data_IF_479627487849
#
_entry.id   IF_479627487849
#
_cell.length_a   1.000
_cell.length_b   1.000
_cell.length_c   1.000
_cell.angle_alpha   90.00
_cell.angle_beta   90.00
_cell.angle_gamma   90.00
#
_symmetry.space_group_name_H-M   'P 1'
#
loop_
_entity.id
_entity.type
_entity.pdbx_description
1 polymer ?
#
# COMPACT_ATOMS: atom_id res chain seq x y z
N UNK A 1 -5.85 -8.07 -10.17
CA UNK A 1 -4.54 -7.95 -9.39
C UNK A 1 -4.00 -6.21 -9.82
N UNK A 2 -4.26 -5.10 -8.79
CA UNK A 2 -3.71 -3.97 -9.33
C UNK A 2 -2.59 -3.46 -8.08
N UNK A 3 -1.82 -3.62 -8.31
CA UNK A 3 -0.40 -2.73 -7.60
C UNK A 3 -0.63 -1.71 -7.66
N UNK A 4 -0.30 -0.74 -6.10
CA UNK A 4 -0.23 0.86 -6.04
C UNK A 4 1.10 0.58 -5.68
N UNK A 5 1.95 1.35 -5.81
CA UNK A 5 3.21 1.38 -5.40
C UNK A 5 3.43 3.33 -4.93
N UNK A 6 3.75 3.69 -3.91
CA UNK A 6 3.74 5.19 -3.89
C UNK A 6 5.55 5.40 -3.26
N UNK A 7 5.86 6.24 -4.61
CA UNK A 7 7.27 6.31 -4.09
C UNK A 7 7.58 8.24 -3.65
N UNK A 8 8.29 8.18 -2.86
CA UNK A 8 8.25 9.96 -2.72
C UNK A 8 10.37 9.91 -2.96
N UNK A 9 10.09 10.55 -3.85
CA UNK A 9 11.51 10.42 -4.95
C UNK A 9 11.57 11.01 -5.98
N UNK A 10 11.99 12.00 -7.07
CA UNK A 10 12.10 12.64 -8.22
C UNK A 10 12.48 11.49 -9.32
N UNK A 11 11.61 11.81 -10.50
CA UNK A 11 11.90 10.21 -11.14
C UNK A 11 13.13 9.85 -12.06
N UNK A 12 14.08 10.59 -11.51
CA UNK A 12 15.37 10.20 -12.35
C UNK A 12 16.97 10.32 -11.15
N UNK A 13 16.62 9.56 -9.84
CA UNK A 13 17.44 9.56 -8.79
C UNK A 13 17.63 8.42 -8.32
N UNK A 14 16.39 7.62 -7.72
CA UNK A 14 16.72 6.41 -6.95
C UNK A 14 15.00 6.34 -6.77
N UNK A 15 14.72 4.75 -7.37
CA UNK A 15 13.36 4.29 -7.37
C UNK A 15 13.65 3.54 -6.05
N UNK A 16 13.53 4.19 -4.96
CA UNK A 16 13.36 2.94 -3.91
C UNK A 16 11.93 3.37 -3.55
N UNK A 17 11.17 2.12 -4.03
CA UNK A 17 10.11 1.72 -3.08
C UNK A 17 9.74 1.62 -1.85
N UNK A 18 9.29 2.64 -0.96
CA UNK A 18 9.17 2.26 0.07
C UNK A 18 8.23 2.24 0.60
N UNK A 19 7.22 2.08 0.21
CA UNK A 19 5.82 1.36 0.75
C UNK A 19 5.28 0.49 -0.65
N UNK A 20 4.44 -0.61 -0.34
CA UNK A 20 3.91 -0.98 -1.26
C UNK A 20 2.22 -1.58 -0.96
N UNK A 21 1.24 -1.22 -1.57
CA UNK A 21 0.14 -1.80 -1.41
C UNK A 21 -0.34 -3.06 -2.62
N UNK A 22 -0.56 -4.45 -2.36
CA UNK A 22 -1.17 -5.52 -3.20
C UNK A 22 -2.68 -5.67 -2.61
N UNK A 23 -3.81 -5.37 -3.16
CA UNK A 23 -5.15 -5.78 -2.98
C UNK A 23 -5.71 -6.79 -3.96
N UNK A 24 -5.85 -7.62 -2.81
CA UNK A 24 -6.78 -8.74 -3.03
C UNK A 24 -7.84 -9.06 -3.02
N UNK A 25 -8.65 -8.84 -4.62
CA UNK A 25 -10.16 -8.65 -3.91
C UNK A 25 -10.92 -9.60 -3.64
N UNK A 26 -10.55 -10.62 -4.05
CA UNK A 26 -11.43 -12.31 -3.87
C UNK A 26 -10.98 -12.46 -3.27
N UNK A 27 -10.08 -12.22 -2.22
CA UNK A 27 -9.76 -12.44 -0.67
C UNK A 27 -9.77 -12.22 0.13
N UNK A 28 -10.55 -10.73 -0.26
CA UNK A 28 -10.58 -9.49 0.88
C UNK A 28 -9.59 -9.15 1.64
N UNK A 29 -7.94 -9.16 0.95
CA UNK A 29 -6.82 -9.26 1.96
C UNK A 29 -6.09 -8.04 1.41
N UNK A 30 -5.45 -7.53 1.76
CA UNK A 30 -4.69 -6.54 1.57
C UNK A 30 -2.92 -6.84 1.55
N UNK A 31 -1.86 -6.99 1.07
CA UNK A 31 -0.40 -7.00 1.60
C UNK A 31 0.32 -6.44 1.37
N UNK A 32 0.91 -5.31 2.90
CA UNK A 32 1.53 -4.44 2.73
C UNK A 32 3.22 -4.42 2.30
N UNK A 33 3.82 -4.00 1.83
CA UNK A 33 5.04 -4.29 1.30
C UNK A 33 6.03 -2.99 1.73
N UNK A 34 6.93 -3.20 2.63
CA UNK A 34 7.59 -2.24 2.87
C UNK A 34 9.47 -2.99 2.79
N UNK A 35 10.18 -2.08 2.61
CA UNK A 35 11.71 -2.59 2.43
C UNK A 35 12.23 -3.01 3.88
N UNK A 36 12.95 -3.83 3.88
CA UNK A 36 13.35 -4.42 5.35
C UNK A 36 12.85 -4.93 6.39
N UNK A 37 11.04 -4.89 5.65
CA UNK A 37 9.99 -5.34 6.81
C UNK A 37 9.51 -7.13 6.49
N UNK A 38 8.90 -7.45 7.11
CA UNK A 38 8.32 -8.67 7.04
C UNK A 38 7.12 -7.98 6.06
N UNK A 39 6.50 -8.70 5.05
CA UNK A 39 5.12 -8.11 4.52
C UNK A 39 3.99 -8.53 5.38
N UNK A 40 3.08 -7.16 5.65
CA UNK A 40 2.40 -7.28 6.39
C UNK A 40 0.93 -7.61 5.77
N UNK A 41 0.18 -8.73 6.28
CA UNK A 41 -1.31 -8.85 5.42
C UNK A 41 -2.46 -8.39 6.40
N UNK A 42 -3.11 -7.61 6.35
CA UNK A 42 -4.91 -7.34 6.50
C UNK A 42 -5.45 -7.68 5.69
N UNK A 43 -6.79 -7.95 6.85
CA UNK A 43 -8.34 -9.34 6.34
C UNK A 43 -9.08 -8.32 6.13
N UNK A 44 -9.80 -7.84 4.97
CA UNK A 44 -10.78 -6.93 4.62
C UNK A 44 -10.33 -5.62 5.56
N UNK A 45 -9.51 -4.93 5.17
CA UNK A 45 -9.04 -3.67 5.98
C UNK A 45 -9.82 -2.65 4.98
N UNK A 46 -10.80 -1.52 5.74
CA UNK A 46 -11.52 -0.38 5.37
C UNK A 46 -10.87 0.67 5.46
N UNK A 47 -9.35 0.78 5.95
CA UNK A 47 -8.52 2.27 5.25
C UNK A 47 -7.13 1.78 5.07
N UNK A 48 -6.50 2.07 4.39
CA UNK A 48 -4.47 1.79 4.70
C UNK A 48 -4.07 3.22 4.88
N UNK A 49 -3.27 3.21 5.76
CA UNK A 49 -2.39 4.91 6.01
C UNK A 49 -1.28 4.43 5.83
N UNK A 50 -0.67 5.63 4.89
CA UNK A 50 0.96 5.79 4.32
C UNK A 50 1.63 6.82 4.79
N UNK A 51 1.27 6.49 6.39
CA UNK A 51 2.01 8.17 7.07
C UNK A 51 3.46 7.97 7.20
N UNK A 52 3.78 6.65 7.51
CA UNK A 52 5.05 6.69 7.20
C UNK A 52 6.23 7.02 6.12
N UNK A 53 6.02 6.94 4.91
CA UNK A 53 6.38 7.58 4.01
C UNK A 53 5.53 8.63 3.41
N UNK A 54 4.10 9.12 3.33
CA UNK A 54 3.24 10.10 3.17
C UNK A 54 2.57 10.36 4.22
N UNK A 55 2.98 11.68 5.19
CA UNK A 55 2.23 12.04 6.14
C UNK A 55 0.92 12.25 5.66
N UNK A 56 -0.37 12.05 5.98
CA UNK A 56 -1.59 12.40 5.31
C UNK A 56 -2.58 11.77 4.36
N UNK A 57 -1.41 10.48 4.00
CA UNK A 57 -2.17 9.74 3.23
C UNK A 57 -3.50 8.93 3.67
N UNK A 58 -4.28 8.75 3.17
CA UNK A 58 -5.31 7.81 3.49
C UNK A 58 -6.21 6.99 2.50
N UNK A 59 -5.84 5.45 2.05
CA UNK A 59 -6.59 4.97 1.04
C UNK A 59 -7.98 4.34 1.58
N UNK A 60 -8.73 4.88 0.99
CA UNK A 60 -9.93 4.40 1.54
C UNK A 60 -10.47 3.22 0.58
N UNK A 61 -10.77 1.89 1.05
CA UNK A 61 -10.96 0.72 0.77
C UNK A 61 -12.35 0.39 0.74
N UNK A 62 -13.32 0.97 1.62
CA UNK A 62 -14.53 0.58 1.73
C UNK A 62 -14.86 0.29 0.63
N UNK A 63 -14.58 1.42 -0.78
CA UNK A 63 -15.75 0.95 -1.92
C UNK A 63 -15.20 0.20 -2.40
N UNK A 64 -13.98 -0.45 -2.16
CA UNK A 64 -13.19 -1.41 -3.00
C UNK A 64 -13.43 -3.09 -2.89
N UNK A 65 -14.23 -2.96 -1.36
CA UNK A 65 -15.20 -4.32 -1.48
C UNK A 65 -16.37 -4.41 -1.01
N UNK A 66 -16.68 -2.94 -1.29
CA UNK A 66 -18.57 -3.68 -2.53
C UNK A 66 -18.73 -3.87 -3.82
#
# INVERSE_FOLDING_TARGET
MKLITLTTGEPYLDNATRLGFLIDRKNQQVKIYKPNTKVKVLQSPTSLSGEEILPGFVLDLTEVWK
#
